data_IF_954689303879
#
_entry.id   IF_954689303879
#
_cell.length_a   1.000
_cell.length_b   1.000
_cell.length_c   1.000
_cell.angle_alpha   90.00
_cell.angle_beta   90.00
_cell.angle_gamma   90.00
#
_symmetry.space_group_name_H-M   'P 1'
#
loop_
_entity.id
_entity.type
_entity.pdbx_description
1 polymer ?
#
# COMPACT_ATOMS: atom_id res chain seq x y z
N UNK A 1 2.85 6.73 -22.50
CA UNK A 1 2.48 8.32 -21.85
C UNK A 1 3.92 9.33 -22.43
N UNK A 2 3.95 10.35 -22.37
CA UNK A 2 4.93 11.16 -23.05
C UNK A 2 5.54 11.99 -21.76
N UNK A 3 6.72 12.03 -21.92
CA UNK A 3 7.52 13.34 -20.36
C UNK A 3 6.89 14.52 -20.97
N UNK A 4 5.53 14.84 -20.45
CA UNK A 4 5.27 16.78 -20.37
C UNK A 4 4.19 16.35 -19.12
N UNK A 5 4.66 17.38 -18.46
CA UNK A 5 4.42 18.10 -17.11
C UNK A 5 3.92 18.79 -17.22
N UNK A 6 2.69 19.65 -16.81
CA UNK A 6 2.16 20.71 -17.31
C UNK A 6 2.84 21.94 -16.36
N UNK A 7 3.33 22.83 -16.37
CA UNK A 7 3.41 23.63 -15.38
C UNK A 7 2.69 24.27 -14.75
N UNK A 8 2.73 24.44 -12.91
CA UNK A 8 1.53 24.57 -12.08
C UNK A 8 1.64 26.00 -11.99
N UNK A 9 2.08 26.53 -12.40
CA UNK A 9 1.76 28.16 -12.77
C UNK A 9 0.22 28.60 -13.08
N UNK A 10 -0.59 29.66 -12.41
CA UNK A 10 -1.52 29.87 -12.38
C UNK A 10 -2.29 30.27 -14.10
N UNK A 11 -0.87 30.56 -14.76
CA UNK A 11 -1.23 31.12 -15.93
C UNK A 11 -1.78 29.64 -16.99
N UNK A 12 -0.88 29.16 -16.43
CA UNK A 12 -0.58 27.58 -17.20
C UNK A 12 -1.84 26.47 -16.81
N UNK A 13 -1.85 26.14 -15.35
CA UNK A 13 -3.09 25.40 -15.00
C UNK A 13 -3.45 26.05 -13.66
N UNK A 14 -4.75 26.54 -14.68
CA UNK A 14 -5.76 27.76 -13.42
C UNK A 14 -6.51 26.48 -12.22
N UNK A 15 -6.29 26.67 -11.21
CA UNK A 15 -6.84 26.29 -9.85
C UNK A 15 -6.36 24.72 -9.63
N UNK A 16 -4.78 24.72 -9.77
CA UNK A 16 -3.86 23.93 -9.42
C UNK A 16 -3.79 24.03 -8.34
N UNK A 17 -4.06 22.99 -7.52
CA UNK A 17 -3.79 22.33 -5.92
C UNK A 17 -5.01 23.31 -4.93
N UNK A 18 -5.78 23.96 -5.82
CA UNK A 18 -6.90 24.59 -5.12
C UNK A 18 -8.10 23.70 -4.70
N UNK A 19 -8.18 22.09 -5.07
CA UNK A 19 -8.86 20.88 -4.42
C UNK A 19 -8.19 20.08 -3.47
N UNK A 20 -8.04 19.32 -2.79
CA UNK A 20 -7.70 18.66 -2.04
C UNK A 20 -7.11 17.03 -3.33
N UNK A 21 -8.12 17.01 -4.02
CA UNK A 21 -7.87 15.83 -5.29
C UNK A 21 -8.13 16.14 -6.75
N UNK A 22 -7.16 15.55 -7.69
CA UNK A 22 -7.17 16.27 -8.99
C UNK A 22 -8.25 14.54 -9.34
N UNK A 23 -8.70 14.89 -10.84
CA UNK A 23 -10.28 13.92 -10.99
C UNK A 23 -9.08 14.04 -12.96
N UNK A 24 -9.16 12.57 -13.05
CA UNK A 24 -8.79 12.21 -14.41
C UNK A 24 -9.63 11.62 -15.01
N UNK A 25 -9.77 11.23 -16.50
CA UNK A 25 -10.79 10.51 -17.29
C UNK A 25 -10.06 9.13 -17.72
N UNK A 26 -10.31 8.13 -17.67
CA UNK A 26 -9.31 6.78 -18.21
C UNK A 26 -10.43 5.96 -18.98
N UNK A 27 -9.63 5.89 -20.10
CA UNK A 27 -9.93 5.05 -21.24
C UNK A 27 -11.23 5.11 -22.19
N UNK A 28 -11.75 4.07 -22.77
CA UNK A 28 -12.79 4.67 -23.40
C UNK A 28 -14.04 4.34 -23.16
N UNK A 29 -14.40 3.93 -21.39
CA UNK A 29 -15.79 3.46 -21.40
C UNK A 29 -15.61 5.30 -19.82
N UNK A 30 -14.53 6.22 -20.04
CA UNK A 30 -14.28 6.96 -19.28
C UNK A 30 -14.44 7.46 -18.06
N UNK A 31 -14.24 6.16 -17.48
CA UNK A 31 -13.73 6.11 -15.82
C UNK A 31 -13.53 7.20 -15.53
N UNK A 32 -13.76 7.95 -14.09
CA UNK A 32 -13.53 9.11 -13.49
C UNK A 32 -12.28 8.44 -12.34
N UNK A 33 -11.03 8.48 -12.54
CA UNK A 33 -10.01 8.05 -11.26
C UNK A 33 -9.54 9.81 -10.60
N UNK A 34 -10.19 9.48 -9.34
CA UNK A 34 -9.83 10.83 -8.29
C UNK A 34 -7.86 10.28 -7.78
N UNK A 35 -7.39 11.32 -7.47
CA UNK A 35 -6.00 11.18 -7.45
C UNK A 35 -5.33 12.12 -6.70
N UNK A 36 -5.05 12.04 -5.04
CA UNK A 36 -4.26 12.72 -4.21
C UNK A 36 -3.56 13.95 -4.85
N UNK A 37 -3.93 15.24 -4.18
CA UNK A 37 -2.63 16.17 -4.75
C UNK A 37 -1.29 15.76 -4.15
N UNK A 38 -1.10 15.84 -2.92
CA UNK A 38 -0.13 15.40 -2.48
C UNK A 38 0.75 14.31 -3.34
N UNK A 39 0.38 13.16 -3.56
CA UNK A 39 0.93 11.94 -4.73
C UNK A 39 1.35 13.11 -6.00
N UNK A 40 0.99 13.87 -6.09
CA UNK A 40 0.58 14.85 -7.68
C UNK A 40 2.01 15.91 -7.88
N UNK A 41 1.83 16.27 -6.17
CA UNK A 41 2.87 17.60 -6.10
C UNK A 41 4.13 17.04 -6.25
N UNK A 42 4.00 15.70 -5.44
CA UNK A 42 5.57 15.30 -5.65
C UNK A 42 6.39 14.81 -6.80
N UNK A 43 5.30 14.86 -7.59
CA UNK A 43 6.29 14.46 -9.43
C UNK A 43 6.62 15.92 -9.41
N UNK A 44 6.46 16.67 -9.27
CA UNK A 44 6.82 18.26 -9.90
C UNK A 44 8.48 18.24 -8.93
N UNK A 45 9.03 17.43 -7.89
CA UNK A 45 10.09 18.11 -6.97
C UNK A 45 10.97 17.28 -8.28
N UNK A 46 10.96 16.79 -9.27
CA UNK A 46 11.60 15.91 -10.02
C UNK A 46 11.59 16.19 -11.33
N UNK A 47 10.77 17.72 -11.63
CA UNK A 47 10.89 18.45 -12.44
C UNK A 47 12.30 18.77 -13.17
N UNK A 48 12.72 19.07 -14.48
CA UNK A 48 14.07 19.53 -15.33
C UNK A 48 13.17 20.94 -15.47
N UNK A 49 13.68 21.92 -14.79
CA UNK A 49 12.97 23.46 -15.02
C UNK A 49 13.91 24.08 -15.95
N UNK A 50 15.56 23.28 -16.47
CA UNK A 50 16.11 24.04 -17.32
C UNK A 50 15.86 23.74 -18.70
N UNK A 51 14.48 22.93 -18.80
CA UNK A 51 14.00 22.45 -20.43
C UNK A 51 12.46 22.48 -20.10
N UNK A 52 12.14 23.60 -21.14
CA UNK A 52 10.70 23.91 -21.34
C UNK A 52 9.97 23.46 -23.13
N UNK A 53 9.06 22.94 -22.69
CA UNK A 53 8.13 22.11 -23.92
C UNK A 53 6.95 22.58 -23.99
N UNK A 54 6.79 22.78 -25.63
CA UNK A 54 5.73 23.06 -26.55
C UNK A 54 4.77 24.23 -25.52
N UNK A 55 4.88 25.30 -26.57
CA UNK A 55 4.82 26.80 -25.34
C UNK A 55 5.19 27.43 -24.62
N UNK A 56 6.20 26.03 -23.82
CA UNK A 56 6.37 26.85 -22.58
C UNK A 56 5.75 26.58 -21.42
N UNK A 57 5.02 25.93 -21.79
CA UNK A 57 3.84 25.67 -20.79
C UNK A 57 4.10 24.20 -20.07
N UNK A 58 5.07 23.33 -20.36
CA UNK A 58 5.38 21.83 -20.12
C UNK A 58 6.85 21.77 -19.57
N UNK A 59 7.37 20.88 -18.52
CA UNK A 59 8.62 20.80 -18.39
C UNK A 59 8.61 19.37 -18.50
N UNK A 60 10.03 18.27 -18.78
CA UNK A 60 10.04 16.93 -18.64
C UNK A 60 10.46 16.73 -17.20
N UNK A 61 10.12 15.66 -16.83
CA UNK A 61 10.57 14.64 -15.70
C UNK A 61 12.14 15.16 -15.75
N UNK A 62 13.09 14.22 -15.01
CA UNK A 62 14.26 14.12 -15.15
C UNK A 62 14.44 12.11 -15.88
N UNK A 63 14.89 11.60 -16.56
CA UNK A 63 15.29 10.73 -17.26
C UNK A 63 14.78 9.80 -16.76
N UNK A 64 15.52 9.25 -15.53
CA UNK A 64 15.19 8.44 -14.16
C UNK A 64 13.89 7.83 -13.60
N UNK A 65 13.31 8.85 -13.33
CA UNK A 65 12.45 9.24 -12.53
C UNK A 65 10.72 8.74 -13.62
N UNK A 66 11.32 9.58 -15.13
CA UNK A 66 10.32 8.77 -15.86
C UNK A 66 10.07 7.61 -16.37
N UNK A 67 11.48 7.12 -16.33
CA UNK A 67 11.50 5.49 -16.97
C UNK A 67 11.19 4.76 -15.53
N UNK A 68 11.42 5.15 -14.28
CA UNK A 68 10.96 4.77 -13.27
C UNK A 68 9.46 4.50 -12.98
N UNK A 69 8.70 5.66 -13.26
CA UNK A 69 7.17 5.81 -13.88
C UNK A 69 6.41 4.73 -14.74
N UNK A 70 7.40 4.55 -16.16
CA UNK A 70 7.19 3.77 -17.08
C UNK A 70 7.18 2.09 -16.44
N UNK A 71 8.30 1.88 -15.87
CA UNK A 71 8.28 0.53 -15.75
C UNK A 71 7.62 -0.08 -14.41
N UNK A 72 7.16 1.00 -13.95
CA UNK A 72 5.86 0.54 -12.91
C UNK A 72 4.78 0.57 -13.57
N UNK A 73 4.09 1.45 -14.74
CA UNK A 73 3.45 1.02 -15.51
C UNK A 73 3.29 -0.09 -16.00
N UNK A 74 4.25 -0.59 -17.01
CA UNK A 74 4.58 -1.98 -17.71
C UNK A 74 4.00 -2.87 -17.35
N UNK A 75 4.89 -2.97 -15.90
CA UNK A 75 4.82 -4.17 -14.83
C UNK A 75 3.60 -4.53 -14.38
N UNK A 76 2.39 -3.62 -14.24
CA UNK A 76 1.05 -3.88 -14.06
C UNK A 76 -0.34 -3.82 -14.71
N UNK A 77 0.48 -3.50 -16.34
CA UNK A 77 0.19 -3.96 -17.79
C UNK A 77 0.00 -5.07 -17.85
N UNK A 78 1.33 -5.85 -17.38
CA UNK A 78 2.25 -6.84 -17.82
C UNK A 78 1.23 -7.99 -16.85
N UNK A 79 1.46 -7.98 -15.58
CA UNK A 79 0.02 -8.23 -15.12
C UNK A 79 -1.07 -8.79 -15.36
N UNK A 80 -1.85 -7.45 -15.74
CA UNK A 80 -3.33 -7.09 -16.09
C UNK A 80 -3.54 -8.67 -17.05
N UNK A 81 -2.46 -8.39 -17.90
CA UNK A 81 -2.67 -9.16 -19.32
C UNK A 81 -1.90 -10.89 -18.98
N UNK A 82 -0.99 -10.72 -18.07
CA UNK A 82 -1.17 -12.57 -17.38
C UNK A 82 -1.67 -12.98 -16.19
N UNK A 83 -2.49 -12.84 -15.65
CA UNK A 83 -2.93 -13.28 -14.77
C UNK A 83 -2.41 -14.57 -13.69
N UNK A 84 -2.28 -15.29 -14.31
CA UNK A 84 -1.29 -17.06 -14.22
C UNK A 84 -0.75 -16.92 -13.94
N UNK A 85 0.80 -15.79 -14.35
CA UNK A 85 1.92 -15.98 -13.40
C UNK A 85 2.09 -14.74 -12.58
N UNK A 86 1.05 -13.50 -12.13
CA UNK A 86 1.66 -12.91 -11.19
C UNK A 86 0.23 -12.53 -9.95
N UNK A 87 1.16 -12.36 -8.90
CA UNK A 87 0.44 -12.54 -7.69
C UNK A 87 -0.69 -11.77 -7.72
N UNK A 88 -1.54 -11.56 -6.71
CA UNK A 88 -2.80 -11.17 -6.65
C UNK A 88 -2.42 -9.78 -6.06
N UNK A 89 -1.85 -10.06 -4.80
CA UNK A 89 -1.03 -9.04 -4.30
C UNK A 89 0.04 -7.81 -4.42
N UNK A 90 0.64 -6.78 -4.39
CA UNK A 90 1.82 -6.28 -4.51
C UNK A 90 2.66 -6.15 -3.05
N UNK A 91 2.22 -7.06 -2.25
CA UNK A 91 2.79 -7.31 -0.59
C UNK A 91 3.83 -8.45 -1.14
N UNK A 92 4.72 -7.76 -0.61
CA UNK A 92 5.91 -9.07 -0.88
C UNK A 92 6.74 -10.01 0.47
N UNK A 93 6.67 -10.91 0.84
CA UNK A 93 6.81 -12.02 1.64
C UNK A 93 6.28 -11.71 2.85
N UNK A 94 5.08 -11.95 3.37
CA UNK A 94 4.20 -11.70 4.31
C UNK A 94 4.46 -12.84 5.24
N UNK A 95 5.87 -12.62 5.84
CA UNK A 95 6.76 -13.65 6.94
C UNK A 95 6.27 -13.13 8.46
N UNK A 96 5.62 -12.20 8.91
CA UNK A 96 4.98 -11.56 10.37
C UNK A 96 3.84 -12.50 10.73
N UNK A 97 3.36 -13.22 9.80
CA UNK A 97 1.93 -13.95 10.13
C UNK A 97 2.44 -14.89 11.63
N UNK A 98 3.11 -15.96 11.29
CA UNK A 98 4.00 -16.87 12.06
C UNK A 98 3.93 -16.13 13.76
N UNK A 99 4.56 -14.81 13.81
CA UNK A 99 5.09 -14.38 14.63
C UNK A 99 3.65 -13.85 15.51
N UNK A 100 2.48 -13.23 15.17
CA UNK A 100 1.40 -13.04 15.38
C UNK A 100 0.78 -14.55 15.66
N UNK A 101 0.59 -15.63 15.18
CA UNK A 101 0.14 -16.89 15.63
C UNK A 101 0.60 -17.77 17.21
N UNK A 102 2.30 -17.29 17.27
CA UNK A 102 3.23 -17.40 18.07
C UNK A 102 2.70 -16.52 19.31
N UNK A 103 2.20 -15.71 18.56
CA UNK A 103 2.20 -14.88 20.06
C UNK A 103 0.83 -14.74 20.40
N UNK A 104 0.15 -15.24 19.78
CA UNK A 104 -1.71 -15.29 20.35
C UNK A 104 -1.38 -16.45 20.88
N UNK A 105 -0.93 -17.62 20.94
CA UNK A 105 -0.62 -19.12 21.75
C UNK A 105 0.00 -19.19 22.45
N UNK A 106 0.94 -18.14 22.74
CA UNK A 106 1.49 -17.88 24.09
C UNK A 106 0.93 -16.66 25.06
N UNK A 107 0.17 -16.56 24.74
CA UNK A 107 -0.93 -15.39 25.70
C UNK A 107 -2.22 -16.21 25.97
N UNK A 108 -2.60 -17.31 25.27
CA UNK A 108 -3.52 -18.25 25.52
C UNK A 108 -2.83 -19.65 26.23
N UNK A 109 -2.09 -20.14 26.25
CA UNK A 109 -1.27 -20.82 27.81
C UNK A 109 -1.05 -19.66 28.72
N UNK A 110 -0.64 -18.12 28.79
CA UNK A 110 -0.21 -17.59 30.34
C UNK A 110 -1.63 -17.13 30.83
N UNK A 111 -2.81 -17.16 30.16
CA UNK A 111 -4.05 -16.98 30.57
C UNK A 111 -4.42 -18.46 31.15
N UNK A 112 -4.27 -19.76 30.27
CA UNK A 112 -4.60 -20.96 31.23
C UNK A 112 -3.76 -21.01 32.03
N UNK A 113 -3.01 -20.68 32.27
CA UNK A 113 -1.81 -21.03 33.24
C UNK A 113 -2.17 -20.31 34.94
N UNK A 114 -2.07 -18.86 34.62
CA UNK A 114 -2.89 -17.64 35.55
C UNK A 114 -4.22 -18.53 35.86
N UNK A 115 -5.38 -18.69 35.40
CA UNK A 115 -6.23 -19.51 35.80
C UNK A 115 -6.16 -20.53 36.86
N UNK A 116 -5.59 -21.64 36.34
CA UNK A 116 -5.10 -22.61 37.41
C UNK A 116 -4.12 -22.08 38.70
N UNK A 117 -3.41 -21.33 38.74
CA UNK A 117 -2.65 -20.88 39.82
C UNK A 117 -3.78 -19.90 40.94
N UNK A 118 -4.88 -19.40 40.38
CA UNK A 118 -6.12 -18.85 41.10
C UNK A 118 -7.29 -19.84 41.60
N UNK A 119 -7.39 -21.42 41.10
CA UNK A 119 -8.21 -22.30 41.32
C UNK A 119 -7.23 -22.59 42.50
N UNK A 120 -8.24 -22.29 43.55
CA UNK A 120 -7.98 -23.05 44.88
C UNK A 120 -8.04 -24.66 45.11
N UNK A 121 -7.14 -25.21 45.19
CA UNK A 121 -7.23 -27.04 45.86
C UNK A 121 -8.46 -27.23 46.43
N UNK A 122 -8.98 -27.72 46.60
CA UNK A 122 -10.35 -28.29 47.16
C UNK A 122 -9.78 -29.73 47.56
N UNK A 123 -10.19 -30.39 48.83
CA UNK A 123 -9.84 -31.29 49.38
C UNK A 123 -10.69 -32.22 49.09
N UNK A 124 -10.38 -33.00 47.79
CA UNK A 124 -11.25 -34.15 47.75
C UNK A 124 -11.07 -35.25 48.24
N UNK A 125 -12.02 -35.74 48.86
CA UNK A 125 -12.02 -37.37 49.74
C UNK A 125 -11.96 -38.02 48.72
N UNK A 126 -10.91 -39.18 48.34
CA UNK A 126 -11.01 -40.64 47.08
C UNK A 126 -11.27 -41.64 48.34
N UNK A 127 -12.38 -42.36 48.21
CA UNK A 127 -12.40 -43.68 48.58
C UNK A 127 -11.59 -44.90 48.23
N UNK A 128 -10.62 -45.37 49.33
CA UNK A 128 -9.34 -45.78 48.87
C UNK A 128 -10.52 -47.07 49.29
N UNK A 129 -10.90 -47.98 48.63
CA UNK A 129 -11.47 -49.71 48.96
C UNK A 129 -10.30 -50.47 49.06
N UNK A 130 -9.93 -50.38 50.79
CA UNK A 130 -9.08 -51.43 51.23
C UNK A 130 -10.13 -52.79 51.52
N UNK A 131 -9.36 -53.53 50.18
CA UNK A 131 -10.03 -54.79 50.14
C UNK A 131 -8.24 -55.49 49.57
N UNK A 132 -7.81 -56.03 50.97
CA UNK A 132 -7.17 -57.12 51.04
C UNK A 132 -5.84 -57.21 52.05
#
# INVERSE_FOLDING_TARGET
MLNFLPLTCPSHNLLFNKGSFQRIVVGKSKNVLQVDNGTITSLFKNIRSDVLLHNSSYAPLKHRNFMELKLAAYRLIEAHDHPELCHKTSIKDVSWFNMIRDSYISQVYNLEADIVKHIKPTKLKYLIETNM
#
